data_IF_877534154588
#
_entry.id   IF_877534154588
#
_cell.length_a   1.000
_cell.length_b   1.000
_cell.length_c   1.000
_cell.angle_alpha   90.00
_cell.angle_beta   90.00
_cell.angle_gamma   90.00
#
_symmetry.space_group_name_H-M   'P 1'
#
loop_
_entity.id
_entity.type
_entity.pdbx_description
1 polymer ?
#
# COMPACT_ATOMS: atom_id res chain seq x y z
N UNK A 1 20.07 -16.50 -24.00
CA UNK A 1 18.57 -16.18 -23.62
C UNK A 1 18.61 -15.83 -21.96
N UNK A 2 19.83 -14.57 -21.86
CA UNK A 2 20.02 -14.62 -20.06
C UNK A 2 20.22 -12.93 -19.96
N UNK A 3 19.30 -12.36 -20.77
CA UNK A 3 19.01 -11.05 -20.73
C UNK A 3 17.32 -10.11 -20.07
N UNK A 4 16.72 -11.21 -20.13
CA UNK A 4 15.31 -11.52 -19.34
C UNK A 4 15.18 -11.09 -17.87
N UNK A 5 16.44 -12.02 -17.14
CA UNK A 5 16.01 -11.73 -15.96
C UNK A 5 16.65 -10.51 -14.83
N UNK A 6 17.47 -9.70 -15.49
CA UNK A 6 17.78 -8.67 -14.83
C UNK A 6 16.65 -7.35 -15.05
N UNK A 7 15.91 -7.65 -15.93
CA UNK A 7 15.16 -6.12 -16.34
C UNK A 7 13.98 -5.76 -15.16
N UNK A 8 14.41 -7.04 -14.39
CA UNK A 8 12.74 -7.11 -12.84
C UNK A 8 13.43 -7.09 -11.50
N UNK A 9 14.53 -6.04 -11.20
CA UNK A 9 15.00 -6.25 -9.92
C UNK A 9 15.60 -5.20 -8.92
N UNK A 10 14.92 -3.87 -9.41
CA UNK A 10 14.98 -2.54 -9.15
C UNK A 10 13.06 -2.12 -9.01
N UNK A 11 13.03 -1.93 -7.75
CA UNK A 11 11.65 -2.35 -6.96
C UNK A 11 11.29 -0.81 -7.20
N UNK A 12 12.17 0.20 -7.40
CA UNK A 12 12.24 1.52 -8.04
C UNK A 12 11.40 1.89 -9.27
N UNK A 13 11.90 1.27 -10.42
CA UNK A 13 11.87 0.84 -11.53
C UNK A 13 10.21 0.31 -12.00
N UNK A 14 9.74 -0.94 -11.17
CA UNK A 14 8.39 -1.25 -11.25
C UNK A 14 7.67 0.10 -10.60
N UNK A 15 7.76 0.58 -9.87
CA UNK A 15 7.14 1.99 -9.13
C UNK A 15 7.39 3.20 -10.44
N UNK A 16 7.95 3.30 -10.45
CA UNK A 16 8.33 3.96 -11.70
C UNK A 16 7.26 3.72 -12.79
N UNK A 17 7.36 2.65 -13.72
CA UNK A 17 6.59 2.14 -14.33
C UNK A 17 4.58 2.25 -14.06
N UNK A 18 4.58 1.60 -12.40
CA UNK A 18 3.26 2.04 -12.18
C UNK A 18 2.48 3.55 -11.97
N UNK A 19 3.71 4.45 -11.88
CA UNK A 19 3.46 5.84 -11.99
C UNK A 19 3.01 5.84 -13.54
N UNK A 20 3.64 5.66 -14.40
CA UNK A 20 3.41 5.67 -15.77
C UNK A 20 1.78 5.00 -16.04
N UNK A 21 1.81 4.01 -15.46
CA UNK A 21 0.23 3.78 -15.76
C UNK A 21 -0.68 4.47 -15.32
N UNK A 22 -0.58 5.43 -14.18
CA UNK A 22 -1.40 6.15 -13.55
C UNK A 22 -1.75 7.44 -14.38
N UNK A 23 -0.35 7.89 -14.69
CA UNK A 23 -0.38 9.24 -15.68
C UNK A 23 -1.06 8.43 -17.24
N UNK A 24 -0.87 7.23 -17.54
CA UNK A 24 -1.35 7.06 -19.14
C UNK A 24 -3.05 6.83 -18.86
N UNK A 25 -3.78 6.25 -17.78
CA UNK A 25 -4.57 5.81 -17.33
C UNK A 25 -5.33 7.68 -17.14
N UNK A 26 -4.82 8.50 -16.62
CA UNK A 26 -5.37 10.13 -16.36
C UNK A 26 -5.52 10.82 -18.27
N UNK A 27 -4.20 10.20 -18.83
CA UNK A 27 -4.30 11.12 -19.98
C UNK A 27 -5.69 10.41 -20.66
N UNK A 28 -6.12 9.10 -20.66
CA UNK A 28 -7.09 8.56 -21.63
C UNK A 28 -8.54 9.05 -20.81
N UNK A 29 -8.60 9.46 -19.49
CA UNK A 29 -9.62 9.90 -18.76
C UNK A 29 -10.00 11.51 -19.22
N UNK A 30 -8.72 11.98 -19.30
CA UNK A 30 -9.07 13.15 -19.71
C UNK A 30 -9.53 13.66 -21.23
N UNK A 31 -8.89 12.87 -22.41
CA UNK A 31 -9.73 12.48 -23.41
C UNK A 31 -10.82 12.23 -23.27
N UNK A 32 -11.69 11.65 -22.59
CA UNK A 32 -12.92 11.33 -22.59
C UNK A 32 -14.07 12.07 -22.06
N UNK A 33 -13.46 12.83 -20.94
CA UNK A 33 -13.53 13.91 -20.60
C UNK A 33 -14.08 15.49 -22.05
N UNK A 34 -12.76 15.57 -22.32
CA UNK A 34 -13.07 16.13 -23.55
C UNK A 34 -13.83 15.52 -24.50
N UNK A 35 -14.45 14.98 -24.50
CA UNK A 35 -15.52 14.06 -25.43
C UNK A 35 -16.91 14.26 -24.57
N UNK A 36 -16.98 14.79 -23.60
CA UNK A 36 -18.15 14.93 -22.39
C UNK A 36 -18.48 13.58 -21.67
N UNK A 37 -18.03 12.24 -22.43
CA UNK A 37 -18.49 10.87 -21.66
C UNK A 37 -17.76 10.47 -20.26
N UNK A 38 -17.42 11.65 -19.86
CA UNK A 38 -16.90 11.21 -18.14
C UNK A 38 -16.90 12.47 -17.39
N UNK A 39 -17.37 12.47 -15.74
CA UNK A 39 -17.19 13.29 -15.31
C UNK A 39 -15.72 12.94 -14.28
N UNK A 40 -14.74 14.30 -14.55
CA UNK A 40 -13.30 13.75 -14.09
C UNK A 40 -13.36 14.48 -12.80
N UNK A 41 -12.54 13.80 -11.57
CA UNK A 41 -12.71 13.56 -10.66
C UNK A 41 -11.06 14.42 -10.33
N UNK A 42 -10.65 15.45 -10.12
CA UNK A 42 -9.40 15.89 -10.00
C UNK A 42 -8.63 15.40 -8.82
N UNK A 43 -9.32 15.86 -7.90
CA UNK A 43 -8.33 15.83 -6.64
C UNK A 43 -8.13 14.17 -6.05
N UNK A 44 -8.94 13.21 -7.03
CA UNK A 44 -8.51 11.91 -6.86
C UNK A 44 -7.62 11.91 -7.52
N UNK A 45 -7.14 11.99 -8.85
CA UNK A 45 -5.91 12.00 -9.74
C UNK A 45 -4.62 12.71 -8.42
N UNK A 46 -4.66 14.18 -8.26
CA UNK A 46 -3.67 14.25 -7.47
C UNK A 46 -3.40 13.82 -6.33
N UNK A 47 -4.60 13.28 -5.49
CA UNK A 47 -3.91 12.49 -4.10
C UNK A 47 -3.13 11.04 -4.78
N UNK A 48 -3.76 10.51 -5.59
CA UNK A 48 -2.89 9.14 -6.02
C UNK A 48 -1.41 9.74 -6.83
N UNK A 49 -1.10 10.49 -7.47
CA UNK A 49 0.33 10.96 -7.67
C UNK A 49 0.57 11.21 -6.46
N UNK A 50 0.29 12.26 -5.56
CA UNK A 50 0.82 11.72 -4.21
C UNK A 50 1.66 10.99 -3.65
N UNK A 51 0.61 9.82 -3.53
CA UNK A 51 0.87 8.45 -2.56
C UNK A 51 2.06 7.76 -3.76
N UNK A 52 2.17 7.45 -4.84
CA UNK A 52 2.79 6.99 -5.93
C UNK A 52 3.99 7.45 -5.79
N UNK A 53 4.30 8.98 -5.43
CA UNK A 53 5.49 10.25 -5.75
C UNK A 53 5.99 9.49 -3.93
N UNK A 54 5.50 9.16 -2.70
CA UNK A 54 5.92 8.68 -1.78
C UNK A 54 5.95 7.84 -1.74
N UNK A 55 5.59 6.38 -2.33
CA UNK A 55 5.76 5.32 -2.60
C UNK A 55 7.30 5.31 -3.17
N UNK A 56 7.73 5.92 -4.07
CA UNK A 56 9.20 5.91 -4.82
C UNK A 56 10.04 6.07 -4.14
N UNK A 57 9.49 7.67 -3.41
CA UNK A 57 10.15 7.99 -2.60
C UNK A 57 10.90 6.98 -1.34
N UNK A 58 10.17 6.06 -0.45
CA UNK A 58 10.37 5.44 0.29
C UNK A 58 11.14 3.88 0.02
N UNK A 59 10.82 3.68 -1.12
CA UNK A 59 11.60 2.30 -1.43
C UNK A 59 12.76 3.01 -1.99
N UNK A 60 13.65 3.83 -2.39
CA UNK A 60 14.64 4.40 -3.32
C UNK A 60 15.69 4.17 -1.94
N UNK A 61 15.07 4.59 -0.72
CA UNK A 61 16.15 4.65 -0.14
C UNK A 61 16.18 3.49 0.86
N UNK A 62 15.65 3.18 0.41
CA UNK A 62 15.98 1.65 1.61
C UNK A 62 16.79 0.67 0.75
N UNK A 63 17.32 0.86 -0.73
CA UNK A 63 18.36 -0.05 -0.85
C UNK A 63 19.46 0.80 -0.81
N UNK A 64 19.66 2.50 -0.45
CA UNK A 64 21.01 2.56 -0.09
C UNK A 64 21.78 2.84 1.54
N UNK A 65 20.67 2.19 2.38
CA UNK A 65 20.43 2.39 3.80
C UNK A 65 21.15 1.30 4.84
N UNK A 66 21.88 0.67 4.18
CA UNK A 66 21.94 -0.64 5.31
C UNK A 66 23.48 0.08 6.41
N UNK A 67 23.40 1.56 6.81
CA UNK A 67 24.57 2.18 7.21
C UNK A 67 24.25 3.10 8.08
N UNK A 68 23.09 4.07 7.80
CA UNK A 68 22.93 5.67 8.38
C UNK A 68 21.83 5.69 8.81
N UNK A 69 21.45 6.81 10.09
CA UNK A 69 20.57 7.09 10.66
C UNK A 69 19.56 7.97 9.82
N UNK A 70 19.99 8.73 8.60
CA UNK A 70 19.32 9.59 7.88
C UNK A 70 18.39 9.27 7.16
N UNK A 71 18.00 8.36 7.62
CA UNK A 71 16.59 7.50 7.09
C UNK A 71 15.32 7.60 7.59
N UNK A 72 15.72 8.27 8.66
CA UNK A 72 14.11 8.24 9.53
C UNK A 72 12.99 9.27 8.90
N UNK A 73 14.00 10.01 8.49
CA UNK A 73 13.08 11.53 8.05
C UNK A 73 12.55 11.67 6.87
N UNK A 74 12.92 10.95 5.97
CA UNK A 74 12.69 10.58 4.34
C UNK A 74 11.23 9.45 4.54
N UNK A 75 11.95 8.58 5.36
CA UNK A 75 10.60 7.35 5.73
C UNK A 75 9.32 8.70 6.04
N UNK A 76 9.74 9.54 7.40
CA UNK A 76 8.80 9.79 7.74
C UNK A 76 7.93 11.23 7.02
N UNK A 77 8.66 11.60 5.93
CA UNK A 77 8.22 12.88 5.18
C UNK A 77 7.20 11.93 3.60
N UNK A 78 7.74 10.60 3.32
CA UNK A 78 6.98 9.95 2.61
C UNK A 78 5.54 9.17 3.07
N UNK A 79 5.12 9.21 5.03
CA UNK A 79 4.22 8.67 5.69
C UNK A 79 3.36 9.95 5.52
N UNK A 80 3.67 11.05 5.72
CA UNK A 80 3.21 12.60 5.51
C UNK A 80 2.55 12.25 4.22
N UNK A 81 3.06 12.15 3.43
CA UNK A 81 3.34 12.42 2.14
C UNK A 81 1.49 11.59 1.39
N UNK A 82 1.85 10.13 2.31
CA UNK A 82 0.31 9.21 1.82
C UNK A 82 -0.69 9.68 2.53
N UNK A 83 -0.87 10.19 3.44
CA UNK A 83 -1.63 10.76 4.30
C UNK A 83 -2.29 11.94 3.70
N UNK A 84 -1.47 12.85 3.39
CA UNK A 84 -2.01 14.21 2.36
C UNK A 84 -2.37 13.67 0.96
N UNK A 85 -1.87 12.91 0.45
CA UNK A 85 -2.50 12.19 -0.83
C UNK A 85 -3.73 11.13 -0.56
N UNK A 86 -3.94 10.48 0.79
CA UNK A 86 -5.12 9.99 0.46
C UNK A 86 -6.41 11.27 1.45
N UNK A 87 -5.95 12.08 2.13
CA UNK A 87 -7.25 13.04 2.29
C UNK A 87 -7.48 14.05 1.00
N UNK A 88 -6.57 14.31 0.18
CA UNK A 88 -6.87 15.15 -1.22
C UNK A 88 -7.67 13.90 -2.33
N UNK A 89 -7.76 12.54 -2.31
CA UNK A 89 -8.24 11.68 -2.54
C UNK A 89 -9.26 11.62 -1.99
N UNK A 90 -9.70 11.30 -1.19
CA UNK A 90 -11.35 10.96 -0.24
C UNK A 90 -11.65 12.51 -0.15
N UNK A 91 -11.42 13.21 0.30
CA UNK A 91 -12.20 14.58 0.53
C UNK A 91 -12.36 15.53 -0.68
N UNK A 92 -13.16 15.88 -1.73
CA UNK A 92 -13.37 16.37 -2.38
C UNK A 92 -13.62 18.38 -2.16
N UNK A 93 -12.29 19.04 -2.34
CA UNK A 93 -12.33 20.15 -2.70
C UNK A 93 -11.60 20.74 -1.25
N UNK A 94 -11.24 19.54 -0.43
CA UNK A 94 -10.33 19.89 0.78
C UNK A 94 -9.70 20.76 0.99
N UNK A 95 -8.59 21.40 -0.32
CA UNK A 95 -7.70 22.13 -0.19
C UNK A 95 -8.34 23.54 -1.56
N UNK A 96 -9.47 23.40 -2.00
CA UNK A 96 -9.75 24.55 -2.44
C UNK A 96 -9.59 26.32 -2.13
N UNK A 97 -9.39 26.79 -2.55
CA UNK A 97 -9.02 27.40 -3.90
C UNK A 97 -7.99 27.19 -4.53
N UNK A 98 -6.51 27.12 -3.61
CA UNK A 98 -5.26 26.65 -4.13
C UNK A 98 -4.59 25.48 -4.07
N UNK A 99 -5.54 23.98 -4.98
CA UNK A 99 -4.94 23.14 -4.33
C UNK A 99 -3.76 22.40 -5.93
N UNK A 100 -4.10 23.21 -6.85
CA UNK A 100 -3.43 23.10 -8.03
C UNK A 100 -1.73 23.58 -7.71
N UNK A 101 -2.00 24.93 -7.05
CA UNK A 101 0.14 25.36 -6.50
C UNK A 101 0.57 25.04 -5.61
N UNK A 102 -0.51 24.41 -4.56
CA UNK A 102 0.27 24.12 -3.45
C UNK A 102 0.49 22.22 -3.70
N UNK A 103 0.19 21.35 -4.39
CA UNK A 103 0.45 20.11 -5.19
C UNK A 103 1.42 20.43 -5.85
N UNK A 104 1.11 21.12 -7.22
CA UNK A 104 2.19 21.31 -8.13
C UNK A 104 3.74 21.62 -7.18
N UNK A 105 3.42 22.55 -6.77
CA UNK A 105 4.56 23.12 -5.52
C UNK A 105 5.33 21.61 -4.99
N UNK A 106 4.36 20.86 -4.30
CA UNK A 106 4.82 20.02 -3.43
C UNK A 106 5.26 18.78 -4.61
N UNK A 107 4.86 18.47 -5.88
CA UNK A 107 5.20 17.54 -6.65
C UNK A 107 6.70 17.89 -7.14
N UNK A 108 6.30 19.04 -7.46
CA UNK A 108 8.41 19.57 -7.99
C UNK A 108 9.24 19.90 -6.95
N UNK A 109 8.72 20.38 -5.17
CA UNK A 109 9.53 19.69 -4.63
C UNK A 109 10.09 18.54 -4.11
N UNK A 110 8.96 17.40 -4.94
CA UNK A 110 9.50 15.41 -4.86
C UNK A 110 10.07 15.58 -5.81
N UNK A 111 9.71 16.23 -6.80
CA UNK A 111 10.77 16.10 -8.42
C UNK A 111 12.58 16.62 -8.07
N UNK A 112 12.72 17.73 -7.21
CA UNK A 112 13.67 18.66 -7.30
C UNK A 112 14.62 17.20 -6.03
N UNK A 113 13.80 16.51 -5.01
CA UNK A 113 14.29 15.96 -3.84
C UNK A 113 14.59 14.42 -5.04
N UNK A 114 13.82 14.43 -5.86
CA UNK A 114 14.17 12.62 -6.65
C UNK A 114 15.64 13.14 -7.63
N UNK A 115 15.39 14.52 -8.59
CA UNK A 115 16.37 14.67 -9.17
C UNK A 115 18.02 14.38 -8.20
N UNK A 116 17.89 15.78 -7.51
CA UNK A 116 19.07 15.80 -6.70
C UNK A 116 19.33 14.07 -5.96
N UNK A 117 18.48 13.80 -5.91
CA UNK A 117 19.08 12.25 -5.25
C UNK A 117 19.88 11.32 -6.52
N UNK A 118 19.29 11.16 -7.49
CA UNK A 118 19.93 10.75 -8.40
C UNK A 118 21.01 11.44 -9.45
N UNK A 119 21.42 12.40 -9.03
CA UNK A 119 22.56 13.54 -9.40
C UNK A 119 23.76 13.40 -8.30
N UNK A 120 23.31 12.63 -7.15
CA UNK A 120 23.87 12.33 -6.23
C UNK A 120 24.54 11.40 -6.33
N UNK A 121 23.86 10.16 -6.73
CA UNK A 121 23.84 8.86 -7.03
C UNK A 121 24.78 8.42 -8.07
N UNK A 122 24.63 9.32 -9.16
CA UNK A 122 25.22 9.34 -10.47
C UNK A 122 27.14 9.90 -10.12
N UNK A 123 26.95 10.63 -9.32
CA UNK A 123 28.11 11.57 -8.58
C UNK A 123 28.82 10.38 -7.90
N UNK A 124 28.72 9.87 -7.18
CA UNK A 124 28.83 8.55 -5.70
C UNK A 124 29.50 7.07 -7.31
N UNK A 125 28.81 7.02 -8.08
CA UNK A 125 29.12 5.91 -9.09
C UNK A 125 30.32 6.00 -9.87
N UNK A 126 30.03 7.34 -10.27
CA UNK A 126 31.94 8.26 -10.93
C UNK A 126 32.64 7.94 -10.02
N UNK A 127 32.43 7.94 -8.13
CA UNK A 127 33.70 7.77 -7.31
C UNK A 127 33.97 5.95 -6.65
N UNK A 128 32.94 5.30 -6.81
CA UNK A 128 32.93 3.93 -6.49
C UNK A 128 33.53 3.02 -7.24
N UNK A 129 34.64 3.91 -8.18
CA UNK A 129 35.62 2.42 -9.20
C UNK A 129 36.39 1.30 -8.35
N UNK A 130 36.17 1.39 -6.67
CA UNK A 130 36.32 0.97 -5.76
C UNK A 130 35.55 0.71 -4.73
N UNK A 131 35.62 -0.94 -4.18
CA UNK A 131 35.44 -1.66 -2.95
C UNK A 131 33.92 -1.75 -2.95
N UNK A 132 33.18 -3.26 -3.52
CA UNK A 132 32.47 -3.42 -3.13
C UNK A 132 32.10 -4.46 -1.67
N UNK A 133 31.54 -3.44 -1.01
CA UNK A 133 31.10 -4.28 0.24
C UNK A 133 29.88 -4.72 0.54
N UNK A 134 29.93 -6.30 0.84
CA UNK A 134 28.39 -6.93 1.08
C UNK A 134 28.23 -6.12 2.24
N UNK A 135 27.18 -5.65 2.68
CA UNK A 135 26.65 -5.22 4.08
C UNK A 135 25.18 -5.94 4.45
N UNK A 136 24.90 -6.59 5.63
CA UNK A 136 23.78 -7.41 6.14
C UNK A 136 22.44 -6.60 6.19
N UNK A 137 21.62 -7.57 5.92
CA UNK A 137 20.30 -7.28 5.52
C UNK A 137 19.38 -7.07 7.50
N UNK A 138 19.79 -5.70 7.59
CA UNK A 138 18.97 -5.25 8.85
C UNK A 138 18.45 -4.08 8.42
N UNK A 139 17.66 -3.81 7.24
CA UNK A 139 16.86 -2.94 6.98
C UNK A 139 15.20 -3.93 6.76
N UNK A 140 14.26 -2.86 7.53
CA UNK A 140 13.25 -3.54 7.24
C UNK A 140 12.97 -3.89 5.77
N UNK A 141 12.25 -4.96 5.63
CA UNK A 141 12.52 -5.20 4.19
C UNK A 141 10.86 -4.60 3.51
N UNK A 142 11.08 -4.44 1.60
CA UNK A 142 10.29 -3.96 1.58
C UNK A 142 8.85 -4.50 1.19
N UNK A 143 8.98 -5.65 1.33
CA UNK A 143 7.53 -6.13 1.47
C UNK A 143 6.71 -5.57 3.01
N UNK A 144 7.36 -5.46 3.73
CA UNK A 144 7.07 -4.81 5.31
C UNK A 144 6.52 -3.71 5.31
N UNK A 145 7.13 -2.84 4.16
CA UNK A 145 6.67 -1.11 4.08
C UNK A 145 5.16 -1.23 2.91
N UNK A 146 5.25 -2.22 2.34
CA UNK A 146 4.17 -2.38 1.51
C UNK A 146 3.01 -2.72 2.04
N UNK A 147 3.16 -3.90 3.10
CA UNK A 147 2.11 -4.24 4.05
C UNK A 147 1.39 -3.25 5.13
N UNK A 148 2.67 -2.37 5.60
CA UNK A 148 2.19 -1.16 6.16
C UNK A 148 1.36 -0.60 5.78
N UNK A 149 1.52 -0.27 4.30
CA UNK A 149 1.05 1.32 3.71
C UNK A 149 -0.45 0.50 3.73
N UNK A 150 -1.10 -0.94 3.36
CA UNK A 150 -2.63 -1.05 3.49
C UNK A 150 -3.33 -0.81 5.25
N UNK A 151 -2.17 -1.07 6.18
CA UNK A 151 -2.52 -0.70 7.64
C UNK A 151 -2.91 0.93 7.55
N UNK A 152 -1.79 1.91 7.22
CA UNK A 152 -2.44 2.84 7.13
C UNK A 152 -3.00 3.54 6.29
N UNK A 153 -3.68 2.66 5.29
CA UNK A 153 -4.81 3.20 4.63
C UNK A 153 -6.12 3.14 5.45
N UNK A 154 -5.64 1.93 5.79
CA UNK A 154 -6.96 1.44 6.61
C UNK A 154 -7.70 2.56 7.97
N UNK A 155 -6.21 2.66 8.47
CA UNK A 155 -6.42 3.31 9.62
C UNK A 155 -7.05 4.93 8.89
N UNK A 156 -6.28 5.48 7.78
CA UNK A 156 -6.64 6.60 7.32
C UNK A 156 -8.10 6.94 7.20
N UNK A 157 -8.51 5.84 6.37
CA UNK A 157 -9.88 5.93 6.26
C UNK A 157 -10.83 5.95 7.28
N UNK A 158 -9.85 5.22 8.35
CA UNK A 158 -11.35 5.23 9.32
C UNK A 158 -11.37 6.54 10.24
N UNK A 159 -10.29 7.12 10.57
CA UNK A 159 -9.82 8.32 10.88
C UNK A 159 -11.06 9.40 9.61
N UNK A 160 -10.78 9.14 8.55
CA UNK A 160 -11.22 9.99 7.81
C UNK A 160 -13.01 9.93 7.72
N UNK A 161 -12.99 8.77 8.20
CA UNK A 161 -14.81 8.31 7.90
C UNK A 161 -15.95 8.70 9.42
N UNK A 162 -14.78 9.63 10.63
CA UNK A 162 -15.29 9.85 11.56
C UNK A 162 -15.95 11.09 11.18
N UNK A 163 -15.46 12.44 10.66
CA UNK A 163 -16.16 13.79 10.45
C UNK A 163 -17.06 13.38 9.55
N UNK A 164 -16.79 12.69 8.11
CA UNK A 164 -17.95 12.16 7.25
C UNK A 164 -19.21 11.66 7.73
N UNK A 165 -19.26 10.87 8.83
CA UNK A 165 -20.33 9.93 9.70
C UNK A 165 -21.17 11.16 10.58
N UNK A 166 -20.44 12.34 10.83
CA UNK A 166 -20.98 13.42 11.78
C UNK A 166 -21.92 13.82 10.45
N UNK A 167 -21.35 14.16 9.02
CA UNK A 167 -21.87 14.79 8.17
C UNK A 167 -21.06 16.38 8.21
N UNK A 168 -19.82 15.97 8.32
CA UNK A 168 -18.83 17.56 8.34
C UNK A 168 -18.17 17.62 6.99
N UNK A 169 -18.35 16.56 6.51
CA UNK A 169 -17.22 16.31 5.20
C UNK A 169 -18.09 15.56 3.79
N UNK A 170 -17.63 15.53 2.83
CA UNK A 170 -17.84 15.25 1.88
C UNK A 170 -16.71 14.03 1.31
N UNK A 171 -17.38 12.82 1.00
CA UNK A 171 -16.38 12.01 0.51
C UNK A 171 -16.68 11.35 -0.93
N UNK A 172 -15.68 10.83 -1.31
CA UNK A 172 -15.65 10.02 -2.77
C UNK A 172 -15.22 8.58 -2.23
N UNK A 173 -16.82 7.59 -2.79
CA UNK A 173 -16.56 6.41 -2.34
C UNK A 173 -15.54 5.87 -3.56
N UNK A 174 -15.66 6.18 -4.57
CA UNK A 174 -15.12 6.09 -6.06
C UNK A 174 -13.85 5.83 -5.46
N UNK A 175 -13.36 6.85 -4.75
CA UNK A 175 -11.50 7.50 -4.88
C UNK A 175 -11.51 6.38 -3.95
N UNK A 176 -11.87 6.30 -2.88
CA UNK A 176 -11.59 5.22 -1.85
C UNK A 176 -11.25 3.94 -2.02
N UNK A 177 -12.23 3.29 -2.85
CA UNK A 177 -12.27 2.10 -3.70
C UNK A 177 -11.27 1.83 -4.11
N UNK A 178 -10.99 2.70 -5.16
CA UNK A 178 -9.93 3.36 -6.02
C UNK A 178 -8.58 3.00 -6.03
N UNK A 179 -8.20 3.77 -5.07
CA UNK A 179 -7.11 3.69 -4.06
C UNK A 179 -6.48 2.99 -3.61
N UNK A 180 -7.81 1.74 -2.65
CA UNK A 180 -7.49 0.29 -2.76
C UNK A 180 -6.38 -0.68 -3.48
N UNK A 181 -7.84 -0.60 -4.56
CA UNK A 181 -7.58 -1.50 -5.72
C UNK A 181 -6.32 -1.26 -6.29
N UNK A 182 -5.66 0.59 -6.42
CA UNK A 182 -3.85 0.58 -6.91
C UNK A 182 -3.36 0.16 -5.82
N UNK A 183 -3.25 0.35 -4.70
CA UNK A 183 -2.49 -0.55 -3.27
C UNK A 183 -2.31 -1.88 -3.82
N UNK A 184 -3.28 -2.68 -3.74
CA UNK A 184 -3.42 -4.50 -4.50
C UNK A 184 -2.70 -3.98 -5.90
N UNK A 185 -2.72 -3.28 -7.30
CA UNK A 185 -1.86 -3.96 -7.82
C UNK A 185 -0.41 -3.25 -7.57
N UNK A 186 -0.64 -2.43 -7.08
CA UNK A 186 1.19 -1.80 -6.51
C UNK A 186 1.93 -2.53 -5.72
N UNK A 187 1.40 -3.39 -4.52
CA UNK A 187 1.83 -4.55 -3.99
C UNK A 187 2.21 -5.49 -4.67
N UNK A 188 1.00 -6.33 -5.70
CA UNK A 188 1.27 -7.46 -6.72
C UNK A 188 2.34 -7.00 -7.44
N UNK A 189 2.86 -5.67 -7.89
CA UNK A 189 3.68 -5.64 -9.11
C UNK A 189 5.64 -5.40 -8.15
N UNK A 190 5.37 -5.28 -6.86
CA UNK A 190 7.09 -4.78 -6.67
C UNK A 190 6.85 -6.06 -5.62
N UNK A 191 6.02 -6.14 -4.53
CA UNK A 191 6.61 -7.59 -3.40
C UNK A 191 5.82 -9.32 -4.52
N UNK A 192 5.12 -9.22 -5.01
CA UNK A 192 4.37 -10.61 -5.46
C UNK A 192 3.51 -11.01 -4.49
N UNK A 193 3.12 -9.68 -3.67
CA UNK A 193 2.14 -10.54 -2.20
C UNK A 193 1.09 -9.31 -2.86
N UNK A 194 -0.10 -9.65 -2.67
CA UNK A 194 -1.33 -8.94 -1.83
C UNK A 194 -2.35 -9.29 -0.68
N UNK A 195 -2.25 -8.70 0.19
CA UNK A 195 -2.49 -8.99 1.66
C UNK A 195 -2.06 -10.26 2.01
N UNK A 196 -2.42 -11.30 1.85
CA UNK A 196 -2.29 -12.48 2.60
C UNK A 196 -1.82 -13.38 1.59
N UNK A 197 -2.00 -13.15 0.05
CA UNK A 197 -1.68 -13.96 -0.98
C UNK A 197 -0.11 -14.00 -1.89
N UNK A 198 0.81 -14.76 -1.46
CA UNK A 198 1.81 -14.88 -1.97
C UNK A 198 1.64 -15.78 -3.05
N UNK A 199 2.00 -14.80 -4.59
CA UNK A 199 1.92 -14.95 -5.99
C UNK A 199 3.48 -15.41 -6.35
N UNK A 200 3.88 -15.93 -7.26
CA UNK A 200 5.20 -16.57 -7.72
C UNK A 200 5.26 -15.35 -8.52
N UNK A 201 6.28 -14.46 -9.17
CA UNK A 201 6.63 -13.61 -9.79
C UNK A 201 6.74 -13.71 -11.29
N UNK A 202 5.53 -13.77 -11.77
CA UNK A 202 5.42 -14.06 -12.84
C UNK A 202 4.96 -13.28 -14.14
N UNK A 203 4.87 -13.56 -15.27
CA UNK A 203 4.54 -12.94 -16.32
C UNK A 203 2.84 -12.29 -15.86
N UNK A 204 1.93 -13.65 -15.24
CA UNK A 204 0.79 -12.86 -14.92
C UNK A 204 0.25 -12.57 -13.97
N UNK A 205 1.33 -12.67 -12.50
CA UNK A 205 1.41 -11.42 -11.98
C UNK A 205 1.73 -10.17 -11.98
N UNK A 206 2.55 -10.11 -13.46
CA UNK A 206 2.75 -8.72 -14.13
C UNK A 206 1.97 -8.37 -14.40
N UNK A 207 1.10 -8.88 -15.25
CA UNK A 207 -0.17 -8.23 -16.29
C UNK A 207 -1.33 -8.09 -15.23
N UNK A 208 -1.59 -8.81 -14.09
CA UNK A 208 -2.55 -8.57 -13.39
C UNK A 208 -2.46 -7.53 -12.71
N UNK A 209 -1.05 -7.35 -11.87
CA UNK A 209 -0.81 -5.73 -11.39
C UNK A 209 -1.11 -4.82 -12.16
N UNK A 210 -1.00 -5.20 -13.36
CA UNK A 210 -1.33 -4.00 -14.27
C UNK A 210 -2.51 -3.70 -14.69
N UNK A 211 -3.39 -4.70 -14.74
CA UNK A 211 -4.86 -4.57 -14.97
C UNK A 211 -5.14 -4.11 -13.44
N UNK A 212 -5.04 -4.41 -12.56
CA UNK A 212 -5.40 -3.57 -10.89
C UNK A 212 -5.10 -2.14 -10.99
N UNK A 213 -3.79 -1.34 -11.57
CA UNK A 213 -3.59 -0.33 -11.06
C UNK A 213 -3.96 0.75 -12.23
N UNK A 214 -4.49 0.12 -13.39
CA UNK A 214 -4.91 0.50 -14.34
C UNK A 214 -6.96 0.88 -14.07
N UNK A 215 -7.57 -0.22 -14.16
CA UNK A 215 -8.70 -0.06 -13.16
C UNK A 215 -9.04 0.46 -12.26
N UNK A 216 -8.13 0.71 -10.88
CA UNK A 216 -8.22 1.08 -9.85
C UNK A 216 -7.90 2.92 -10.24
N UNK A 217 -7.00 3.21 -10.94
CA UNK A 217 -6.70 4.73 -11.20
C UNK A 217 -7.90 5.21 -12.14
N UNK A 218 -8.45 4.43 -12.59
CA UNK A 218 -9.64 4.87 -13.57
C UNK A 218 -10.67 5.12 -12.67
N UNK A 219 -10.77 3.72 -11.74
CA UNK A 219 -12.19 4.49 -10.57
C UNK A 219 -11.61 5.39 -9.73
N UNK A 220 -10.85 5.77 -9.33
CA UNK A 220 -10.40 7.17 -8.86
C UNK A 220 -10.69 8.52 -9.49
N UNK A 221 -9.96 8.30 -10.66
CA UNK A 221 -10.24 9.42 -11.46
C UNK A 221 -11.56 9.76 -12.38
N UNK A 222 -12.95 8.96 -12.06
CA UNK A 222 -14.11 8.88 -12.97
C UNK A 222 -15.16 8.57 -11.50
N UNK A 223 -16.30 9.84 -11.42
CA UNK A 223 -17.17 9.82 -10.66
C UNK A 223 -18.32 9.12 -10.76
N UNK A 224 -18.38 8.66 -12.11
CA UNK A 224 -19.70 8.13 -12.28
C UNK A 224 -19.51 6.50 -12.84
N UNK A 225 -18.51 5.98 -11.92
CA UNK A 225 -18.55 4.28 -12.32
C UNK A 225 -19.45 3.61 -11.57
N UNK A 226 -19.42 2.55 -11.60
CA UNK A 226 -20.26 1.49 -11.19
C UNK A 226 -19.89 0.77 -9.35
N UNK A 227 -19.71 1.40 -8.39
CA UNK A 227 -19.47 1.49 -7.25
C UNK A 227 -20.01 -0.40 -6.80
N UNK A 228 -21.03 -0.53 -7.11
CA UNK A 228 -20.97 -1.92 -7.05
C UNK A 228 -20.66 -3.28 -7.59
N UNK A 229 -20.17 -3.04 -8.46
CA UNK A 229 -18.64 -3.74 -9.13
C UNK A 229 -17.66 -3.65 -8.33
N UNK A 230 -17.14 -2.55 -8.11
CA UNK A 230 -15.86 -2.41 -7.66
C UNK A 230 -16.24 -2.89 -6.29
N UNK A 231 -16.69 -2.94 -5.26
CA UNK A 231 -17.10 -3.01 -3.78
C UNK A 231 -17.36 -4.90 -3.89
N UNK A 232 -18.07 -4.91 -4.82
CA UNK A 232 -17.95 -6.92 -4.84
C UNK A 232 -16.70 -7.03 -5.41
N UNK A 233 -16.32 -6.88 -6.21
CA UNK A 233 -14.95 -7.30 -6.71
C UNK A 233 -13.89 -7.00 -5.15
N UNK A 234 -13.53 -5.74 -4.51
CA UNK A 234 -12.54 -6.04 -3.46
C UNK A 234 -13.31 -6.75 -2.06
N UNK A 235 -14.49 -7.12 -1.91
CA UNK A 235 -14.99 -7.63 -1.23
C UNK A 235 -14.85 -9.09 -1.31
N UNK A 236 -15.41 -9.71 -2.39
CA UNK A 236 -14.77 -11.29 -2.36
C UNK A 236 -12.99 -11.71 -2.22
N UNK A 237 -12.59 -10.36 -2.97
CA UNK A 237 -11.03 -10.77 -3.06
C UNK A 237 -10.44 -10.47 -1.21
N UNK A 238 -10.74 -9.13 -0.13
CA UNK A 238 -10.62 -9.68 0.81
C UNK A 238 -10.86 -10.68 1.44
N UNK A 239 -12.04 -10.73 1.56
CA UNK A 239 -13.10 -12.46 2.47
C UNK A 239 -12.16 -13.29 2.18
N UNK A 240 -11.67 -13.91 0.82
CA UNK A 240 -10.83 -15.02 0.07
C UNK A 240 -9.49 -14.72 0.88
N UNK A 241 -9.30 -13.76 0.92
CA UNK A 241 -8.13 -13.28 1.41
C UNK A 241 -7.87 -13.47 3.19
N UNK A 242 -8.57 -13.11 3.92
CA UNK A 242 -8.99 -13.37 5.27
C UNK A 242 -9.26 -15.20 5.67
N UNK A 243 -9.84 -15.60 4.45
CA UNK A 243 -10.02 -17.24 5.15
C UNK A 243 -9.03 -18.07 4.61
N UNK A 244 -8.10 -17.85 3.42
CA UNK A 244 -6.57 -17.79 3.38
C UNK A 244 -6.09 -18.21 4.70
N UNK A 245 -5.46 -17.08 5.31
CA UNK A 245 -5.17 -16.78 6.37
C UNK A 245 -5.94 -17.51 7.90
N UNK A 246 -6.59 -17.63 7.90
CA UNK A 246 -7.60 -18.39 8.87
C UNK A 246 -6.94 -19.93 8.51
N UNK A 247 -7.37 -20.43 7.21
CA UNK A 247 -6.95 -21.56 7.22
C UNK A 247 -5.78 -21.91 7.21
N UNK A 248 -4.58 -21.18 7.08
CA UNK A 248 -3.26 -21.41 6.84
C UNK A 248 -2.70 -21.19 8.35
N UNK A 249 -3.27 -20.70 9.31
CA UNK A 249 -3.37 -20.65 10.79
C UNK A 249 -4.05 -21.86 11.34
N UNK A 250 -5.20 -22.41 10.85
CA UNK A 250 -5.63 -23.34 11.10
C UNK A 250 -4.55 -24.77 11.05
N UNK A 251 -4.47 -25.13 9.44
CA UNK A 251 -3.64 -25.76 9.46
C UNK A 251 -2.10 -26.61 10.56
N UNK A 252 -1.53 -24.88 10.20
CA UNK A 252 -0.37 -25.00 11.28
C UNK A 252 -0.64 -25.35 12.62
N UNK A 253 -1.47 -24.98 13.01
CA UNK A 253 -1.73 -25.21 14.55
C UNK A 253 -1.92 -26.97 14.78
N UNK A 254 -2.98 -27.46 13.46
CA UNK A 254 -2.99 -29.17 13.67
C UNK A 254 -2.09 -29.70 13.51
N UNK A 255 -1.06 -29.53 12.06
CA UNK A 255 0.04 -30.12 11.42
C UNK A 255 1.19 -30.23 12.40
N UNK A 256 1.20 -29.23 13.42
CA UNK A 256 2.19 -29.41 14.09
C UNK A 256 2.41 -30.67 15.11
N UNK A 257 2.73 -31.79 14.97
CA UNK A 257 3.38 -32.97 15.13
C UNK A 257 4.69 -32.14 16.14
N UNK A 258 4.54 -31.86 17.42
CA UNK A 258 5.38 -31.85 18.23
C UNK A 258 6.66 -31.24 17.98
N UNK A 259 7.10 -30.07 18.02
CA UNK A 259 8.52 -29.83 17.87
C UNK A 259 9.30 -30.53 18.76
N UNK A 260 10.59 -30.98 18.15
CA UNK A 260 11.43 -31.46 18.53
C UNK A 260 12.38 -31.16 19.95
N UNK A 261 11.79 -29.69 19.68
CA UNK A 261 12.06 -28.69 21.08
C UNK A 261 11.16 -28.06 21.23
N UNK A 262 10.40 -27.84 22.97
CA UNK A 262 9.45 -27.29 23.35
C UNK A 262 10.33 -25.70 22.97
N UNK A 263 9.03 -24.57 22.51
CA UNK A 263 9.84 -23.62 22.68
C UNK A 263 9.51 -22.75 24.27
N UNK A 264 10.88 -22.63 24.95
CA UNK A 264 10.94 -22.11 26.48
C UNK A 264 11.23 -20.41 26.45
N UNK A 265 9.80 -19.87 27.13
CA UNK A 265 10.15 -18.71 27.76
C UNK A 265 9.61 -17.44 26.75
N UNK A 266 10.39 -16.56 26.97
CA UNK A 266 9.86 -15.39 25.83
C UNK A 266 9.85 -15.57 23.93
N UNK A 267 10.03 -16.67 23.61
CA UNK A 267 9.88 -16.98 22.24
C UNK A 267 8.41 -17.31 22.25
N UNK A 268 7.60 -18.12 23.43
CA UNK A 268 6.61 -19.14 23.48
C UNK A 268 5.19 -17.55 23.46
N UNK A 269 5.77 -16.28 24.01
CA UNK A 269 4.66 -15.54 24.15
C UNK A 269 4.78 -14.63 22.35
N UNK A 270 5.98 -14.00 22.30
CA UNK A 270 5.94 -13.82 20.85
C UNK A 270 5.02 -14.38 19.58
N UNK A 271 5.35 -16.20 19.85
CA UNK A 271 4.51 -16.54 18.76
C UNK A 271 2.88 -16.52 19.24
N UNK A 272 2.55 -16.72 20.27
CA UNK A 272 0.97 -16.85 20.82
C UNK A 272 0.82 -15.36 19.96
N UNK A 273 1.58 -14.02 20.84
CA UNK A 273 1.00 -12.59 20.41
C UNK A 273 0.70 -12.60 18.58
N UNK A 274 1.52 -12.99 17.89
CA UNK A 274 1.69 -13.14 16.54
C UNK A 274 0.23 -13.52 16.09
N UNK A 275 -0.10 -14.83 16.79
CA UNK A 275 -1.18 -15.87 16.16
C UNK A 275 -2.48 -15.10 16.74
N UNK A 276 -2.39 -14.77 17.61
CA UNK A 276 -3.58 -13.80 18.18
C UNK A 276 -3.94 -12.55 17.16
N UNK A 277 -2.29 -11.53 16.84
CA UNK A 277 -3.12 -11.06 15.75
C UNK A 277 -2.93 -11.18 14.49
N UNK A 278 -3.15 -12.06 13.58
CA UNK A 278 -3.19 -12.66 12.61
C UNK A 278 -4.59 -13.50 12.94
N UNK A 279 -4.60 -13.95 13.61
CA UNK A 279 -6.56 -13.96 13.49
C UNK A 279 -7.40 -13.44 14.21
N UNK A 280 -7.30 -12.59 14.42
CA UNK A 280 -7.59 -11.12 15.10
C UNK A 280 -7.68 -10.11 13.06
N UNK A 281 -6.87 -9.87 12.94
CA UNK A 281 -6.33 -9.38 11.00
C UNK A 281 -7.48 -10.12 10.64
N UNK A 282 -7.25 -11.81 10.03
CA UNK A 282 -8.21 -12.12 9.32
C UNK A 282 -9.90 -12.17 9.75
N UNK A 283 -10.30 -11.95 10.71
CA UNK A 283 -11.86 -11.74 11.19
C UNK A 283 -11.80 -10.54 10.78
N UNK A 284 -11.12 -9.46 11.37
CA UNK A 284 -11.53 -8.13 10.98
C UNK A 284 -11.14 -8.09 8.97
N UNK A 285 -10.53 -8.96 8.29
CA UNK A 285 -11.04 -8.85 7.36
C UNK A 285 -11.85 -9.17 6.60
N UNK A 286 -12.62 -10.66 7.16
CA UNK A 286 -13.50 -11.19 6.22
C UNK A 286 -15.01 -10.23 6.82
N UNK A 287 -15.10 -9.47 7.93
CA UNK A 287 -16.25 -8.80 8.00
C UNK A 287 -15.96 -7.28 7.68
N UNK A 288 -15.25 -6.70 7.14
CA UNK A 288 -15.04 -5.70 6.53
C UNK A 288 -14.99 -5.92 5.08
N UNK A 289 -14.51 -7.37 4.39
CA UNK A 289 -15.51 -7.66 3.24
C UNK A 289 -16.75 -7.89 2.88
N UNK A 290 -17.62 -8.62 4.22
CA UNK A 290 -18.83 -8.68 4.22
C UNK A 290 -19.27 -7.56 3.73
N UNK A 291 -18.53 -6.07 4.75
CA UNK A 291 -19.65 -4.70 5.00
C UNK A 291 -19.28 -4.10 3.81
N UNK A 292 -18.57 -4.52 2.85
CA UNK A 292 -18.23 -3.93 1.18
C UNK A 292 -19.66 -4.86 0.13
N UNK A 293 -19.72 -6.52 0.57
CA UNK A 293 -20.58 -6.83 -0.45
C UNK A 293 -22.18 -6.70 0.15
N UNK A 294 -22.88 -6.45 1.17
CA UNK A 294 -23.49 -6.04 1.71
C UNK A 294 -24.41 -4.56 2.38
N UNK A 295 -24.73 -4.08 1.22
CA UNK A 295 -24.96 -2.75 1.57
C UNK A 295 -26.02 -2.18 3.20
N UNK A 296 -25.40 -1.27 4.05
CA UNK A 296 -25.49 -1.44 5.18
C UNK A 296 -25.91 -2.32 5.86
N UNK A 297 -24.78 -3.46 6.14
CA UNK A 297 -24.52 -4.47 7.06
C UNK A 297 -24.05 -3.49 8.11
N UNK A 298 -23.20 -2.92 8.15
CA UNK A 298 -22.88 -2.11 9.24
C UNK A 298 -23.24 -0.48 9.30
N UNK A 299 -23.71 -0.06 10.54
CA UNK A 299 -24.03 1.16 10.54
C UNK A 299 -22.40 2.16 10.04
N UNK A 300 -22.09 3.43 9.77
CA UNK A 300 -21.47 4.20 9.16
C UNK A 300 -20.13 3.98 10.87
N UNK A 301 -20.88 4.08 12.13
CA UNK A 301 -20.00 4.62 13.09
C UNK A 301 -18.86 2.71 13.55
N UNK A 302 -19.89 1.95 13.09
CA UNK A 302 -19.45 0.60 13.21
C UNK A 302 -18.39 0.30 11.94
N UNK A 303 -18.52 0.71 11.11
CA UNK A 303 -17.51 0.92 10.12
C UNK A 303 -15.70 1.42 10.31
N UNK A 304 -16.46 2.87 11.12
CA UNK A 304 -15.10 3.55 11.81
C UNK A 304 -14.32 2.33 12.79
N UNK A 305 -14.87 2.49 13.69
CA UNK A 305 -14.34 0.99 14.63
C UNK A 305 -13.44 0.18 14.03
N UNK A 306 -14.24 -0.81 13.26
CA UNK A 306 -13.51 -1.55 12.47
C UNK A 306 -12.50 -1.43 11.81
N UNK A 307 -12.14 -0.30 10.72
CA UNK A 307 -11.10 0.04 9.91
C UNK A 307 -10.51 0.51 10.76
N UNK A 308 -10.15 1.30 12.20
CA UNK A 308 -9.11 1.36 12.69
C UNK A 308 -8.80 0.64 13.89
N UNK A 309 -9.31 -0.72 14.16
CA UNK A 309 -9.09 -1.54 14.60
C UNK A 309 -8.55 -2.45 13.83
N UNK A 310 -8.53 -2.58 12.29
CA UNK A 310 -8.13 -3.28 11.48
C UNK A 310 -6.34 -2.83 10.78
N UNK A 311 -6.51 -1.17 10.38
CA UNK A 311 -5.48 -0.81 10.70
C UNK A 311 -4.10 -0.88 11.49
N UNK A 312 -4.76 -0.73 13.11
CA UNK A 312 -4.09 -1.27 14.53
C UNK A 312 -3.44 -2.39 14.50
N UNK A 313 -4.55 -4.04 14.05
CA UNK A 313 -4.02 -5.10 13.99
C UNK A 313 -3.50 -5.20 13.06
N UNK A 314 -3.18 -4.75 11.48
CA UNK A 314 -2.11 -4.77 10.41
C UNK A 314 -0.94 -4.22 11.42
N UNK A 315 -1.02 -3.37 11.54
CA UNK A 315 0.68 -2.46 11.96
C UNK A 315 1.43 -3.42 13.24
N UNK A 316 0.30 -3.56 14.06
CA UNK A 316 0.78 -4.49 15.36
C UNK A 316 1.16 -6.13 15.03
N UNK A 317 0.67 -6.25 13.95
CA UNK A 317 1.08 -7.94 13.11
C UNK A 317 2.62 -7.41 12.75
N UNK A 318 2.94 -6.55 12.01
CA UNK A 318 3.78 -6.15 11.21
C UNK A 318 5.19 -6.18 12.09
N UNK A 319 4.56 -5.48 13.23
CA UNK A 319 5.71 -4.89 14.20
C UNK A 319 6.45 -6.34 15.47
N UNK A 320 5.02 -7.31 15.50
CA UNK A 320 5.03 -8.33 16.10
C UNK A 320 6.12 -9.41 15.05
N UNK A 321 6.01 -9.18 13.76
CA UNK A 321 7.39 -9.87 12.97
C UNK A 321 8.31 -9.38 13.33
N UNK A 322 8.61 -7.92 13.34
CA UNK A 322 9.77 -7.41 12.93
C UNK A 322 10.49 -7.78 14.67
N UNK A 323 9.86 -7.85 15.40
CA UNK A 323 10.68 -8.28 16.85
C UNK A 323 10.52 -10.08 16.86
N UNK A 324 10.18 -10.77 15.97
CA UNK A 324 10.49 -12.30 15.97
C UNK A 324 12.14 -12.38 15.13
N UNK A 325 11.98 -12.02 13.91
CA UNK A 325 13.08 -11.62 13.32
C UNK A 325 14.20 -11.20 13.98
N UNK A 326 14.30 -10.28 14.59
CA UNK A 326 15.67 -9.67 15.45
C UNK A 326 15.51 -10.74 16.95
N UNK A 327 15.14 -11.61 17.30
CA UNK A 327 15.30 -12.07 18.28
C UNK A 327 15.77 -13.59 17.45
N UNK A 328 15.60 -14.12 16.43
CA UNK A 328 15.96 -15.44 15.95
C UNK A 328 17.24 -15.21 15.22
N UNK A 329 17.72 -13.94 15.17
CA UNK A 329 18.98 -13.73 14.50
C UNK A 329 20.33 -13.35 15.63
N UNK A 330 20.05 -13.36 16.90
CA UNK A 330 20.77 -13.52 17.84
C UNK A 330 21.00 -14.80 18.54
#
# INVERSE_FOLDING_TARGET
>A
MKVTGEICNSNGLTLIYAASLILFTFSVVLFQNGLKTVMIYLDGFYGLLLIIGALILQTNIHIKEKGNLRSSYTFIVGLFLIIIGYATCFIPGIFEPYPQIILIGFICFIAIIFIRHILIHKREEKNQFGYVQQISDSGLSLDTIMEMQYGLYMLALGFFLIPVNLGFLPYSMHAILGVLVVLFGIQLLVSGRIMTYTFKRSIISFFSATVLIMAGSYSVAVQNMNISFLGLFIGIFIISGGLYLFYYLFRTLITTKQPTTKPKGKHLQIVIILLILAFLTAFLMIIFGLSLLIVNLLPGFYTVILLISFGFSQFALIYAQSLEKMYYER
#
